data_IF_950635125973
#
_entry.id   IF_950635125973
#
_cell.length_a   1.000
_cell.length_b   1.000
_cell.length_c   1.000
_cell.angle_alpha   90.00
_cell.angle_beta   90.00
_cell.angle_gamma   90.00
#
_symmetry.space_group_name_H-M   'P 1'
#
loop_
_entity.id
_entity.type
_entity.pdbx_description
1 polymer ?
#
# COMPACT_ATOMS: atom_id res chain seq x y z
N UNK A 1 39.14 -12.98 -4.94
CA UNK A 1 38.23 -12.14 -5.35
C UNK A 1 36.93 -11.28 -5.11
N UNK A 2 36.99 -10.36 -5.23
CA UNK A 2 35.99 -9.42 -4.46
C UNK A 2 34.76 -8.95 -5.08
N UNK A 3 33.80 -9.06 -4.35
CA UNK A 3 32.33 -8.60 -4.97
C UNK A 3 32.20 -7.46 -5.52
N UNK A 4 31.36 -7.45 -6.85
CA UNK A 4 31.03 -6.11 -7.32
C UNK A 4 29.32 -6.63 -7.89
N UNK A 5 28.86 -7.16 -7.26
CA UNK A 5 27.09 -7.22 -7.69
C UNK A 5 26.29 -6.64 -6.96
N UNK A 6 26.84 -5.84 -5.94
CA UNK A 6 25.59 -5.28 -5.18
C UNK A 6 25.23 -3.71 -5.39
N UNK A 7 26.18 -2.23 -5.97
CA UNK A 7 26.00 -1.10 -6.12
C UNK A 7 25.17 -1.23 -7.40
N UNK A 8 25.77 -2.20 -8.73
CA UNK A 8 24.23 -1.65 -9.99
C UNK A 8 23.52 -1.64 -9.62
N UNK A 9 22.58 -2.75 -8.95
CA UNK A 9 21.00 -3.28 -8.29
C UNK A 9 20.53 -1.80 -7.26
N UNK A 10 21.46 -1.08 -6.43
CA UNK A 10 20.92 0.15 -6.28
C UNK A 10 20.05 1.25 -6.60
N UNK A 11 20.88 1.59 -7.89
CA UNK A 11 21.06 2.60 -8.66
C UNK A 11 19.95 2.63 -9.38
N UNK A 12 19.55 1.03 -10.19
CA UNK A 12 18.14 0.88 -10.79
C UNK A 12 16.98 0.99 -9.85
N UNK A 13 17.15 0.28 -8.73
CA UNK A 13 16.14 0.25 -7.71
C UNK A 13 16.05 1.35 -7.52
N UNK A 14 16.72 2.32 -7.31
CA UNK A 14 15.96 3.52 -6.78
C UNK A 14 15.45 4.39 -8.12
N UNK A 15 15.96 4.30 -9.27
CA UNK A 15 15.85 5.07 -9.94
C UNK A 15 14.07 4.32 -10.56
N UNK A 16 13.76 3.69 -10.54
CA UNK A 16 12.31 2.68 -10.48
C UNK A 16 11.31 2.87 -9.37
N UNK A 17 11.70 2.99 -8.07
CA UNK A 17 11.24 4.05 -7.36
C UNK A 17 10.55 5.13 -7.83
N UNK A 18 11.81 5.81 -8.39
CA UNK A 18 11.14 7.84 -8.67
C UNK A 18 10.50 7.74 -9.87
N UNK A 19 10.72 6.80 -10.92
CA UNK A 19 9.71 6.32 -12.01
C UNK A 19 7.92 6.15 -11.58
N UNK A 20 8.05 5.24 -10.66
CA UNK A 20 6.94 4.88 -9.45
C UNK A 20 6.02 5.69 -9.28
N UNK A 21 6.70 6.64 -8.33
CA UNK A 21 6.32 7.85 -7.78
C UNK A 21 5.60 8.57 -8.99
N UNK A 22 6.31 8.95 -10.43
CA UNK A 22 5.99 9.74 -11.34
C UNK A 22 4.60 8.65 -11.86
N UNK A 23 5.07 7.44 -12.15
CA UNK A 23 3.35 7.03 -13.00
C UNK A 23 2.26 7.29 -11.93
N UNK A 24 2.84 6.86 -10.37
CA UNK A 24 1.51 6.39 -9.58
C UNK A 24 1.09 8.59 -9.05
N UNK A 25 1.90 9.57 -9.22
CA UNK A 25 1.08 11.01 -9.11
C UNK A 25 0.30 11.26 -10.66
N UNK A 26 0.72 10.71 -11.60
CA UNK A 26 0.23 11.53 -12.73
C UNK A 26 -0.89 10.41 -13.54
N UNK A 27 -2.60 10.95 -13.50
CA UNK A 27 -2.69 10.08 -13.98
C UNK A 27 -3.06 9.54 -15.04
N UNK A 28 -2.49 9.57 -16.43
CA UNK A 28 -2.68 9.36 -17.78
C UNK A 28 -1.25 7.90 -17.52
N UNK A 29 -0.31 8.27 -16.89
CA UNK A 29 0.44 7.36 -16.72
C UNK A 29 -0.24 6.17 -15.60
N UNK A 30 -1.03 6.39 -14.41
CA UNK A 30 -1.14 5.81 -13.49
C UNK A 30 -2.22 4.26 -14.52
N UNK A 31 -3.31 5.09 -15.15
CA UNK A 31 -4.03 4.01 -16.04
C UNK A 31 -3.55 3.40 -17.08
N UNK A 32 -2.16 3.73 -17.68
CA UNK A 32 -1.30 2.73 -18.53
C UNK A 32 -0.57 1.55 -17.58
N UNK A 33 -0.35 2.15 -16.31
CA UNK A 33 0.12 1.30 -15.29
C UNK A 33 -0.66 0.19 -14.91
N UNK A 34 -1.90 0.38 -14.64
CA UNK A 34 -2.89 -0.47 -14.26
C UNK A 34 -3.30 -1.10 -15.55
N UNK A 35 -3.48 -1.03 -16.62
CA UNK A 35 -3.76 -2.01 -18.11
C UNK A 35 -3.12 -2.95 -17.73
N UNK A 36 -1.30 -2.78 -17.52
CA UNK A 36 -0.32 -3.75 -17.64
C UNK A 36 -0.48 -4.16 -16.29
N UNK A 37 -0.83 -3.82 -15.11
CA UNK A 37 -0.93 -4.78 -14.18
C UNK A 37 -1.90 -6.31 -14.19
N UNK A 38 -3.36 -5.23 -15.11
CA UNK A 38 -4.17 -6.17 -15.45
C UNK A 38 -3.42 -7.33 -16.42
N UNK A 39 -2.68 -7.29 -17.19
CA UNK A 39 -2.58 -8.21 -17.97
C UNK A 39 -1.06 -9.01 -17.51
N UNK A 40 -0.67 -8.12 -16.71
CA UNK A 40 0.13 -9.25 -15.66
C UNK A 40 -0.01 -9.99 -14.47
N UNK A 41 -1.99 -9.76 -14.15
CA UNK A 41 -2.38 -10.51 -12.75
C UNK A 41 -1.57 -10.18 -12.06
N UNK A 42 -1.16 -8.64 -11.79
CA UNK A 42 -0.77 -7.85 -10.57
C UNK A 42 -1.52 -6.64 -10.15
N UNK A 43 -3.16 -6.49 -10.37
CA UNK A 43 -3.80 -5.18 -10.72
C UNK A 43 -4.14 -4.83 -8.92
N UNK A 44 -4.07 -6.04 -7.54
CA UNK A 44 -4.39 -5.95 -6.86
C UNK A 44 -3.19 -5.45 -5.94
N UNK A 45 -2.10 -4.83 -6.36
CA UNK A 45 -1.11 -4.20 -6.04
C UNK A 45 -0.80 -2.65 -5.94
N UNK A 46 -1.72 -2.61 -7.20
CA UNK A 46 -1.92 -1.16 -7.36
C UNK A 46 -3.61 -1.02 -6.45
N UNK A 47 -4.09 -1.74 -6.76
CA UNK A 47 -5.80 -1.38 -5.82
C UNK A 47 -5.64 -0.77 -4.14
N UNK A 48 -4.65 -2.32 -3.74
CA UNK A 48 -4.32 -2.19 -2.16
C UNK A 48 -3.56 -0.63 -2.13
N UNK A 49 -2.72 -0.48 -2.69
CA UNK A 49 -1.71 0.84 -2.66
C UNK A 49 -2.24 1.96 -2.66
N UNK A 50 -3.25 2.08 -3.08
CA UNK A 50 -4.05 3.38 -3.28
C UNK A 50 -5.43 3.21 -2.18
N UNK A 51 -6.25 2.07 -2.00
CA UNK A 51 -6.96 1.84 -0.61
C UNK A 51 -6.59 2.25 0.76
N UNK A 52 -4.98 1.81 0.98
CA UNK A 52 -4.71 1.51 2.42
C UNK A 52 -4.01 3.12 1.95
N UNK A 53 -3.88 3.91 1.42
CA UNK A 53 -2.95 5.25 1.51
C UNK A 53 -4.54 6.06 1.58
N UNK A 54 -5.99 5.80 1.29
CA UNK A 54 -6.83 6.67 1.86
C UNK A 54 -6.91 6.19 3.04
N UNK A 55 -7.27 5.06 3.23
CA UNK A 55 -7.11 4.64 4.88
C UNK A 55 -6.35 5.24 5.65
N UNK A 56 -4.97 4.68 5.65
CA UNK A 56 -4.15 5.75 5.82
C UNK A 56 -4.20 7.63 6.88
N UNK A 57 -5.02 8.02 5.20
CA UNK A 57 -5.52 9.63 5.44
C UNK A 57 -6.37 9.85 6.43
N UNK A 58 -7.91 8.80 6.08
CA UNK A 58 -8.66 9.00 7.25
C UNK A 58 -8.70 8.48 8.63
N UNK A 59 -7.47 7.47 8.72
CA UNK A 59 -7.13 7.28 10.58
C UNK A 59 -6.23 8.45 11.07
N UNK A 60 -5.35 9.13 10.40
CA UNK A 60 -5.00 10.52 10.58
C UNK A 60 -5.77 11.18 10.81
N UNK A 61 -6.60 11.78 10.13
CA UNK A 61 -7.56 13.04 10.81
C UNK A 61 -8.48 12.45 11.36
N UNK A 62 -8.92 11.10 11.72
CA UNK A 62 -9.72 10.75 12.74
C UNK A 62 -9.22 10.86 14.14
N UNK A 63 -7.85 9.81 14.29
CA UNK A 63 -6.98 10.58 15.68
C UNK A 63 -7.00 11.86 16.33
N UNK A 64 -6.31 12.79 14.37
CA UNK A 64 -6.13 14.14 15.32
C UNK A 64 -7.82 15.24 15.85
N UNK A 65 -8.69 14.04 15.18
CA UNK A 65 -10.08 14.97 15.70
C UNK A 65 -10.45 14.31 16.86
N UNK A 66 -10.36 13.38 17.51
CA UNK A 66 -10.42 12.30 18.62
C UNK A 66 -9.46 13.23 19.90
N UNK A 67 -8.27 13.63 19.52
CA UNK A 67 -7.27 14.00 20.77
C UNK A 67 -7.32 15.23 20.91
N UNK A 68 -8.04 16.60 19.94
CA UNK A 68 -8.74 17.87 20.07
C UNK A 68 -9.87 17.90 20.74
N UNK A 69 -10.74 16.94 20.85
CA UNK A 69 -12.08 17.23 21.11
C UNK A 69 -12.69 16.08 21.61
N UNK A 70 -12.35 15.17 22.28
CA UNK A 70 -12.85 13.28 22.13
C UNK A 70 -14.51 13.69 22.66
N UNK A 71 -15.21 13.31 21.92
CA UNK A 71 -16.69 13.10 22.00
C UNK A 71 -17.30 11.84 21.24
N UNK A 72 -18.49 11.55 21.54
CA UNK A 72 -19.01 10.54 21.31
C UNK A 72 -19.46 10.04 19.49
N UNK A 73 -19.20 10.61 19.09
CA UNK A 73 -19.48 10.97 17.58
C UNK A 73 -17.86 10.80 16.82
N UNK A 74 -16.66 11.32 17.61
CA UNK A 74 -15.09 10.88 17.29
C UNK A 74 -15.28 9.34 17.62
N UNK A 75 -15.21 8.77 18.73
CA UNK A 75 -14.88 7.62 18.76
C UNK A 75 -16.38 6.37 17.65
N UNK A 76 -17.40 6.85 17.29
CA UNK A 76 -18.20 6.37 16.31
C UNK A 76 -17.32 6.06 15.24
N UNK A 77 -16.69 7.18 14.86
CA UNK A 77 -15.58 7.51 13.78
C UNK A 77 -14.86 6.69 13.61
N UNK A 78 -13.98 6.65 14.60
CA UNK A 78 -12.93 5.44 15.15
C UNK A 78 -13.48 4.27 15.00
N UNK A 79 -14.25 3.40 15.55
CA UNK A 79 -14.99 2.30 14.95
C UNK A 79 -15.48 2.09 13.60
N UNK A 80 -15.95 3.65 12.43
CA UNK A 80 -16.64 2.94 11.67
C UNK A 80 -14.79 2.90 10.63
N UNK A 81 -13.57 3.74 10.99
CA UNK A 81 -12.13 3.27 10.21
C UNK A 81 -11.86 1.91 10.78
N UNK A 82 -11.89 1.59 11.87
CA UNK A 82 -11.41 0.51 12.23
C UNK A 82 -12.53 -0.87 11.68
N UNK A 83 -13.72 -0.44 11.43
CA UNK A 83 -14.35 -1.80 10.52
C UNK A 83 -13.93 -1.69 8.99
N UNK A 84 -13.48 -0.78 8.27
CA UNK A 84 -12.69 -0.38 6.99
C UNK A 84 -11.17 -1.06 7.05
N UNK A 85 -10.65 -0.92 7.99
CA UNK A 85 -9.43 -2.03 8.11
C UNK A 85 -9.53 -3.09 8.09
N UNK A 86 -10.29 -4.26 8.32
CA UNK A 86 -11.38 -5.43 8.43
C UNK A 86 -11.56 -5.81 6.71
N UNK A 87 -12.16 -4.75 5.96
CA UNK A 87 -12.48 -4.97 4.71
C UNK A 87 -11.31 -5.21 4.01
N UNK A 88 -10.22 -3.78 4.07
CA UNK A 88 -8.61 -4.33 3.46
C UNK A 88 -8.02 -5.29 3.88
N UNK A 89 -8.19 -5.61 4.99
CA UNK A 89 -7.58 -6.92 5.28
C UNK A 89 -7.81 -7.85 5.10
N UNK A 90 -9.35 -8.34 4.60
CA UNK A 90 -9.92 -9.80 3.98
C UNK A 90 -9.57 -9.84 2.52
N UNK A 91 -9.63 -8.28 2.08
CA UNK A 91 -9.50 -8.14 1.04
C UNK A 91 -8.53 -8.63 0.06
N UNK A 92 -7.63 -8.75 1.02
CA UNK A 92 -5.89 -8.50 0.40
C UNK A 92 -4.89 -9.21 1.13
N UNK A 93 -5.66 -9.50 2.31
CA UNK A 93 -4.34 -9.60 3.30
C UNK A 93 -4.64 -11.13 4.32
N UNK A 94 -6.02 -11.39 4.43
CA UNK A 94 -6.66 -12.80 4.88
C UNK A 94 -5.87 -13.97 3.76
N UNK A 95 -5.56 -14.79 4.70
CA UNK A 95 -5.28 -16.30 3.66
C UNK A 95 -5.91 -16.82 2.73
N UNK A 96 -5.91 -16.80 1.41
CA UNK A 96 -6.98 -17.54 0.57
C UNK A 96 -7.78 -16.07 -0.15
N UNK A 97 -7.17 -14.82 0.21
CA UNK A 97 -8.08 -13.73 0.04
C UNK A 97 -7.78 -13.98 -1.78
N UNK A 98 -9.40 -13.53 -2.45
CA UNK A 98 -8.84 -13.38 -3.63
C UNK A 98 -7.94 -12.54 -4.97
N UNK A 99 -7.58 -11.80 -4.01
CA UNK A 99 -6.45 -10.40 -4.40
C UNK A 99 -5.15 -10.71 -3.13
N UNK A 100 -5.05 -11.68 -2.74
CA UNK A 100 -3.89 -12.09 -2.09
C UNK A 100 -2.71 -11.63 -2.02
N UNK A 101 -2.05 -10.71 -1.63
CA UNK A 101 -0.80 -9.92 -1.89
C UNK A 101 0.66 -10.85 -1.24
N UNK A 102 1.83 -10.47 -2.53
CA UNK A 102 2.98 -11.23 -2.40
C UNK A 102 3.83 -10.35 -1.30
N UNK A 103 3.70 -10.19 0.14
CA UNK A 103 4.20 -9.22 1.30
C UNK A 103 4.63 -10.37 2.04
N UNK A 104 5.68 -9.87 3.26
CA UNK A 104 6.48 -11.15 3.90
C UNK A 104 5.47 -11.13 4.81
N UNK A 105 5.77 -12.90 5.56
CA UNK A 105 4.17 -13.21 5.94
C UNK A 105 4.88 -12.42 7.41
N UNK A 106 5.75 -12.20 7.89
CA UNK A 106 5.72 -11.16 9.76
C UNK A 106 5.10 -10.49 9.26
N UNK A 107 5.16 -9.37 8.16
CA UNK A 107 3.96 -7.98 7.98
C UNK A 107 2.50 -8.58 8.10
N UNK A 108 2.10 -9.44 7.87
CA UNK A 108 0.74 -10.11 7.22
C UNK A 108 0.38 -10.86 8.87
N UNK A 109 1.12 -11.16 9.69
CA UNK A 109 0.74 -11.51 11.03
C UNK A 109 0.59 -10.58 11.93
N UNK A 110 1.65 -9.57 12.01
CA UNK A 110 1.43 -8.66 12.95
C UNK A 110 -0.35 -7.99 12.77
N UNK A 111 -0.62 -8.19 11.53
CA UNK A 111 -2.23 -6.94 11.04
C UNK A 111 -2.67 -7.71 11.65
N UNK A 112 -2.56 -9.30 11.49
CA UNK A 112 -3.90 -9.95 11.80
C UNK A 112 -3.89 -10.06 13.58
N UNK A 113 -3.02 -9.89 14.34
CA UNK A 113 -2.63 -10.02 15.45
C UNK A 113 -3.11 -8.70 16.39
N UNK A 114 -2.63 -7.83 15.55
CA UNK A 114 -3.37 -6.24 15.57
C UNK A 114 -4.78 -6.01 15.53
N UNK A 115 -5.75 -6.56 14.97
CA UNK A 115 -6.54 -6.25 14.48
C UNK A 115 -7.27 -7.06 15.56
N UNK A 116 -7.47 -8.46 15.43
CA UNK A 116 -7.95 -9.09 16.24
C UNK A 116 -8.02 -8.57 18.25
N UNK A 117 -6.83 -7.92 18.31
CA UNK A 117 -6.68 -7.43 19.72
C UNK A 117 -7.49 -5.70 20.09
N UNK A 118 -7.59 -5.34 18.74
CA UNK A 118 -8.47 -4.34 18.62
C UNK A 118 -10.28 -4.27 19.37
N UNK A 119 -10.51 -5.32 18.95
CA UNK A 119 -11.88 -6.02 19.69
C UNK A 119 -12.33 -6.18 21.22
N UNK A 120 -12.28 -5.06 21.60
CA UNK A 120 -13.16 -5.23 22.99
C UNK A 120 -12.21 -4.50 24.52
N UNK A 121 -11.91 -3.00 24.08
CA UNK A 121 -11.33 -2.12 24.57
C UNK A 121 -11.52 -1.10 24.12
N UNK A 122 -12.64 -0.10 25.09
CA UNK A 122 -12.89 1.49 24.16
C UNK A 122 -11.93 2.21 24.61
N UNK A 123 -10.90 2.33 25.77
CA UNK A 123 -10.12 2.85 26.17
C UNK A 123 -8.79 2.83 25.73
N UNK A 124 -8.71 1.98 24.65
CA UNK A 124 -7.30 1.90 24.26
C UNK A 124 -7.22 1.82 22.40
N UNK A 125 -8.79 1.99 21.80
CA UNK A 125 -8.75 2.46 20.64
C UNK A 125 -8.27 2.88 19.71
N UNK A 126 -7.57 4.31 20.24
CA UNK A 126 -7.14 5.24 19.38
C UNK A 126 -5.58 4.59 19.33
N UNK A 127 -5.01 4.40 20.39
CA UNK A 127 -3.72 3.75 20.02
C UNK A 127 -3.79 2.78 19.16
N UNK A 128 -4.56 1.65 19.43
CA UNK A 128 -4.83 0.38 18.29
C UNK A 128 -5.09 0.79 16.86
N UNK A 129 -6.17 1.79 16.50
CA UNK A 129 -5.65 2.47 15.17
C UNK A 129 -4.22 3.06 15.17
N UNK A 130 -3.57 3.79 15.40
CA UNK A 130 -2.27 4.35 15.39
C UNK A 130 -1.48 3.26 15.35
N UNK A 131 -1.02 2.37 15.96
CA UNK A 131 -0.71 0.96 16.00
C UNK A 131 -1.00 0.11 14.05
N UNK A 132 -2.21 0.02 13.95
CA UNK A 132 -2.48 -0.66 12.59
C UNK A 132 -2.80 0.32 11.91
N UNK A 133 -2.93 1.92 12.12
CA UNK A 133 -2.38 2.50 10.64
C UNK A 133 -0.64 2.41 10.44
N UNK A 134 -0.09 2.31 11.26
CA UNK A 134 2.01 2.23 11.55
C UNK A 134 2.12 0.89 10.42
N UNK A 135 1.35 -0.27 10.50
CA UNK A 135 1.44 -1.66 9.96
C UNK A 135 0.83 -1.28 8.49
N UNK A 136 0.02 -1.07 8.29
CA UNK A 136 -0.86 -0.76 7.21
C UNK A 136 0.51 0.09 6.14
N UNK A 137 1.20 1.05 6.75
CA UNK A 137 1.96 2.19 5.91
C UNK A 137 3.14 1.32 5.58
N UNK A 138 3.33 0.46 6.51
CA UNK A 138 4.60 -0.60 6.17
C UNK A 138 4.25 -1.65 5.24
N UNK A 139 2.84 -2.00 4.89
CA UNK A 139 2.54 -2.63 3.92
C UNK A 139 2.31 -2.10 2.66
N UNK A 140 1.86 -1.27 2.68
CA UNK A 140 2.28 -0.46 1.62
C UNK A 140 3.47 0.25 1.14
N UNK A 141 4.69 0.51 1.60
CA UNK A 141 5.87 0.61 1.75
C UNK A 141 6.39 -0.74 0.74
N UNK A 142 5.69 -2.06 1.75
CA UNK A 142 6.15 -3.34 1.22
C UNK A 142 6.25 -3.32 -0.29
N UNK A 143 4.40 -3.03 -0.67
CA UNK A 143 3.77 -3.45 -2.38
C UNK A 143 4.12 -2.66 -2.70
N UNK A 144 4.69 -1.06 -2.31
CA UNK A 144 5.37 0.02 -3.46
C UNK A 144 6.47 -0.23 -3.98
N UNK A 145 7.81 -0.84 -2.86
CA UNK A 145 8.60 -1.54 -3.40
C UNK A 145 8.77 -2.74 -4.55
N UNK A 146 7.39 -3.80 -4.07
CA UNK A 146 7.25 -5.08 -4.80
C UNK A 146 6.85 -3.99 -6.46
N UNK A 147 6.12 -3.29 -6.40
CA UNK A 147 5.85 -2.58 -7.65
C UNK A 147 6.96 -1.96 -9.03
N UNK A 148 7.57 -1.30 -7.82
CA UNK A 148 8.64 -0.52 -8.18
C UNK A 148 10.39 -1.63 -8.71
N UNK A 149 10.56 -3.10 -8.24
CA UNK A 149 11.06 -4.01 -8.27
C UNK A 149 10.37 -4.89 -9.54
N UNK A 150 9.31 -5.32 -9.62
CA UNK A 150 8.99 -6.34 -10.74
C UNK A 150 7.99 -5.91 -11.67
N UNK A 151 7.14 -4.92 -11.28
CA UNK A 151 5.76 -4.15 -11.92
C UNK A 151 6.37 -3.11 -13.23
N UNK A 152 7.53 -2.30 -12.61
CA UNK A 152 8.08 -0.85 -13.13
C UNK A 152 9.06 -1.59 -14.88
N UNK A 153 9.98 -2.54 -14.10
CA UNK A 153 10.80 -2.83 -15.07
C UNK A 153 10.12 -3.29 -16.76
N UNK A 154 9.09 -4.12 -16.16
CA UNK A 154 7.94 -5.03 -17.17
C UNK A 154 7.25 -4.15 -18.17
N UNK A 155 6.45 -2.49 -17.38
CA UNK A 155 5.70 -1.73 -17.93
C UNK A 155 6.59 -0.95 -18.73
N UNK A 156 7.67 -0.86 -18.56
CA UNK A 156 8.94 -0.15 -19.56
C UNK A 156 9.45 -0.90 -20.39
N UNK A 157 9.11 -1.99 -20.48
CA UNK A 157 9.90 -2.63 -21.63
C UNK A 157 8.58 -3.25 -22.44
N UNK A 158 7.36 -2.99 -21.97
CA UNK A 158 5.92 -3.08 -22.83
C UNK A 158 5.95 -2.36 -24.04
N UNK A 159 6.05 -3.19 -25.24
CA UNK A 159 5.78 -1.98 -26.72
C UNK A 159 4.91 -1.64 -26.93
N UNK A 160 3.77 -2.37 -26.16
CA UNK A 160 2.40 -1.80 -26.40
C UNK A 160 1.96 -0.41 -25.86
N UNK A 161 3.27 0.45 -24.92
CA UNK A 161 3.29 1.43 -24.24
C UNK A 161 4.56 2.27 -24.61
N UNK A 162 5.41 1.86 -25.51
CA UNK A 162 6.46 2.88 -25.50
C UNK A 162 6.47 3.78 -26.13
N UNK A 163 5.81 4.19 -27.06
CA UNK A 163 5.12 5.60 -27.76
C UNK A 163 4.42 6.35 -26.75
N UNK A 164 3.94 6.13 -26.28
CA UNK A 164 3.12 6.96 -24.84
C UNK A 164 3.89 7.20 -23.77
N UNK A 165 5.38 6.38 -23.53
CA UNK A 165 6.13 6.33 -22.32
C UNK A 165 6.98 7.40 -23.07
N UNK A 166 7.74 7.41 -24.08
CA UNK A 166 8.58 8.38 -24.52
C UNK A 166 7.98 10.08 -24.27
N UNK A 167 6.61 10.11 -24.37
CA UNK A 167 6.07 11.87 -24.39
C UNK A 167 6.27 11.91 -22.52
N UNK A 168 6.37 11.12 -21.66
CA UNK A 168 6.88 11.11 -20.32
C UNK A 168 8.14 11.43 -20.03
N UNK A 169 9.00 10.83 -20.66
CA UNK A 169 10.30 10.75 -20.05
C UNK A 169 10.50 9.74 -19.14
N UNK A 170 10.40 8.76 -19.28
CA UNK A 170 10.09 8.04 -18.50
C UNK A 170 11.18 6.36 -18.55
#
# INVERSE_FOLDING_TARGET
ENGTGSQRNGITRDSNTQRLEKILNDAALRLLFRENLRETHCEENLSFYKDVGEFVRSCKDAIRQAQKAPNASSMDTIKEIMAQAYGIYNAFLAPGSPCELNIDHQLRNNLATRMTKAVGQDNTMIETLQEVTALFEDAQNAVFKLMASDSVPKFLRNAKYEQQLRNYDL
#
